data_IF_651676840166
#
_entry.id   IF_651676840166
#
_cell.length_a   1.000
_cell.length_b   1.000
_cell.length_c   1.000
_cell.angle_alpha   90.00
_cell.angle_beta   90.00
_cell.angle_gamma   90.00
#
_symmetry.space_group_name_H-M   'P 1'
#
loop_
_entity.id
_entity.type
_entity.pdbx_description
1 polymer ?
#
# COMPACT_ATOMS: atom_id res chain seq x y z
N UNK A 1 7.39 8.89 -7.49
CA UNK A 1 6.29 10.21 -6.41
C UNK A 1 5.07 9.42 -7.52
N UNK A 2 4.53 8.91 -7.10
CA UNK A 2 3.13 7.67 -7.57
C UNK A 2 2.33 7.46 -6.26
N UNK A 3 3.13 7.13 -5.16
CA UNK A 3 2.75 6.12 -3.98
C UNK A 3 0.98 6.64 -3.50
N UNK A 4 0.81 7.72 -3.95
CA UNK A 4 -0.27 8.31 -2.98
C UNK A 4 -1.60 7.70 -3.95
N UNK A 5 -1.43 7.63 -5.14
CA UNK A 5 -2.56 7.09 -6.16
C UNK A 5 -3.48 5.95 -5.82
N UNK A 6 -2.69 5.27 -4.50
CA UNK A 6 -3.53 4.16 -3.85
C UNK A 6 -4.43 4.72 -3.39
N UNK A 7 -4.68 6.11 -2.84
CA UNK A 7 -5.80 6.41 -2.15
C UNK A 7 -6.74 7.26 -2.79
N UNK A 8 -6.88 6.92 -4.16
CA UNK A 8 -7.90 7.36 -4.85
C UNK A 8 -9.04 6.26 -5.34
N UNK A 9 -10.54 6.80 -5.52
CA UNK A 9 -11.26 6.01 -5.04
C UNK A 9 -11.54 4.65 -5.99
N UNK A 10 -11.20 5.02 -7.61
CA UNK A 10 -10.98 4.13 -8.28
C UNK A 10 -9.69 3.20 -8.50
N UNK A 11 -8.56 3.51 -7.39
CA UNK A 11 -7.31 2.37 -7.40
C UNK A 11 -7.39 0.83 -7.28
N UNK A 12 -8.55 0.23 -7.12
CA UNK A 12 -8.45 -0.72 -7.31
C UNK A 12 -8.78 -1.73 -8.04
N UNK A 13 -9.65 -0.85 -8.96
CA UNK A 13 -10.40 -0.75 -10.39
C UNK A 13 -9.47 -0.58 -11.51
N UNK A 14 -8.35 0.37 -11.37
CA UNK A 14 -7.28 1.07 -12.55
C UNK A 14 -6.51 0.08 -12.18
N UNK A 15 -5.80 -0.10 -11.13
CA UNK A 15 -4.90 -1.05 -11.26
C UNK A 15 -4.97 -2.54 -11.15
N UNK A 16 -4.17 -3.49 -11.70
CA UNK A 16 -4.35 -4.87 -12.00
C UNK A 16 -4.21 -4.99 -10.62
N UNK A 17 -4.62 -5.71 -9.71
CA UNK A 17 -3.68 -6.43 -8.28
C UNK A 17 -4.16 -5.51 -7.31
N UNK A 18 -4.85 -4.49 -7.29
CA UNK A 18 -5.37 -3.41 -6.37
C UNK A 18 -4.07 -3.03 -5.61
N UNK A 19 -3.83 -3.16 -4.41
CA UNK A 19 -2.71 -2.82 -3.16
C UNK A 19 -1.77 -3.85 -2.91
N UNK A 20 -1.46 -4.69 -4.08
CA UNK A 20 -0.90 -6.01 -3.78
C UNK A 20 0.15 -5.89 -5.53
N UNK A 21 -0.71 -5.31 -6.00
CA UNK A 21 0.24 -4.68 -6.77
C UNK A 21 1.77 -4.43 -7.33
N UNK A 22 1.94 -5.71 -8.24
CA UNK A 22 3.71 -5.27 -8.41
C UNK A 22 4.16 -4.36 -9.00
N UNK A 23 3.34 -3.70 -10.05
CA UNK A 23 3.53 -2.69 -10.54
C UNK A 23 3.88 -0.87 -10.12
N UNK A 24 2.76 -1.09 -9.10
CA UNK A 24 3.11 0.26 -8.05
C UNK A 24 3.88 -0.17 -6.58
N UNK A 25 4.31 -1.64 -6.66
CA UNK A 25 4.89 -1.65 -5.38
C UNK A 25 6.22 -1.22 -4.87
N UNK A 26 5.98 -0.55 -3.46
CA UNK A 26 6.58 0.52 -2.68
C UNK A 26 8.25 -0.78 -2.65
N UNK A 27 8.28 -1.73 -2.83
CA UNK A 27 9.75 -2.42 -2.84
C UNK A 27 10.53 -2.15 -3.73
N UNK A 28 9.89 -2.06 -5.29
CA UNK A 28 10.98 -1.45 -6.03
C UNK A 28 12.30 -0.49 -5.84
N UNK A 29 13.14 -0.35 -5.78
CA UNK A 29 14.30 0.39 -6.09
C UNK A 29 14.47 0.57 -7.27
N UNK A 30 14.36 1.97 -7.55
CA UNK A 30 14.76 2.52 -9.30
C UNK A 30 16.44 2.60 -9.48
N UNK A 31 16.97 2.63 -8.02
CA UNK A 31 18.28 2.77 -8.25
C UNK A 31 19.23 1.38 -8.47
N UNK A 32 18.43 0.66 -7.95
CA UNK A 32 19.04 -0.82 -8.19
C UNK A 32 18.40 -1.75 -9.61
N UNK A 33 19.82 -2.25 -10.36
CA UNK A 33 19.41 -3.01 -11.76
C UNK A 33 18.67 -4.44 -11.40
N UNK A 34 17.75 -5.10 -12.52
CA UNK A 34 16.97 -6.05 -12.10
C UNK A 34 18.19 -7.19 -12.43
N UNK A 35 17.91 -7.95 -11.61
CA UNK A 35 18.56 -9.58 -11.80
C UNK A 35 18.71 -10.07 -13.04
N UNK A 36 20.25 -9.89 -13.84
CA UNK A 36 19.96 -10.47 -14.92
C UNK A 36 19.54 -11.83 -15.66
N UNK A 37 19.09 -12.68 -14.36
CA UNK A 37 18.74 -13.83 -15.14
C UNK A 37 17.22 -14.24 -14.91
N UNK A 38 16.70 -13.09 -14.05
CA UNK A 38 15.41 -13.34 -13.90
C UNK A 38 14.83 -12.55 -15.24
N UNK A 39 15.40 -11.09 -15.43
CA UNK A 39 15.05 -10.54 -16.83
C UNK A 39 15.30 -11.26 -18.02
N UNK A 40 16.27 -12.09 -17.99
CA UNK A 40 16.25 -13.80 -19.32
C UNK A 40 15.34 -14.68 -18.81
N UNK A 41 14.24 -14.45 -18.29
CA UNK A 41 12.95 -15.32 -17.92
C UNK A 41 13.49 -16.39 -17.49
N UNK A 42 14.57 -16.59 -16.70
CA UNK A 42 15.52 -17.66 -15.89
C UNK A 42 14.67 -17.69 -14.13
N UNK A 43 15.03 -18.28 -13.37
CA UNK A 43 14.91 -18.25 -12.06
C UNK A 43 16.48 -18.30 -11.42
N UNK A 44 16.53 -17.06 -10.45
CA UNK A 44 18.06 -16.68 -9.66
C UNK A 44 18.23 -17.23 -8.61
N UNK A 45 19.26 -18.51 -8.35
CA UNK A 45 19.15 -19.56 -6.90
C UNK A 45 20.67 -19.07 -6.28
N UNK A 46 21.32 -17.91 -6.93
CA UNK A 46 22.49 -17.25 -5.85
C UNK A 46 22.04 -16.43 -4.84
N UNK A 47 22.12 -16.58 -3.57
CA UNK A 47 21.99 -15.76 -2.55
C UNK A 47 22.83 -14.96 -2.31
N UNK A 48 24.18 -14.89 -3.05
CA UNK A 48 24.68 -13.36 -3.01
C UNK A 48 24.57 -12.55 -3.99
N UNK A 49 23.04 -12.74 -4.63
CA UNK A 49 22.92 -11.90 -6.44
C UNK A 49 22.64 -10.22 -5.69
N UNK A 50 23.41 -9.45 -5.82
CA UNK A 50 23.32 -8.34 -6.16
C UNK A 50 22.12 -7.73 -6.44
N UNK A 51 21.17 -8.16 -7.71
CA UNK A 51 20.12 -7.91 -8.54
C UNK A 51 18.93 -8.27 -7.72
N UNK A 52 18.64 -6.61 -7.90
CA UNK A 52 17.12 -6.89 -7.92
C UNK A 52 16.24 -8.06 -8.13
N UNK A 53 15.38 -8.67 -7.35
CA UNK A 53 14.59 -9.76 -8.11
C UNK A 53 12.71 -9.64 -7.71
N UNK A 54 12.18 -10.06 -8.38
CA UNK A 54 11.00 -9.91 -8.94
C UNK A 54 10.09 -10.34 -7.41
N UNK A 55 10.41 -11.82 -7.61
CA UNK A 55 9.70 -11.76 -5.92
C UNK A 55 10.13 -10.63 -4.45
N UNK A 56 10.88 -10.06 -4.65
CA UNK A 56 11.38 -9.24 -3.93
C UNK A 56 10.53 -8.15 -3.73
N UNK A 57 9.95 -7.69 -5.26
CA UNK A 57 9.66 -6.47 -5.56
C UNK A 57 7.74 -7.21 -5.21
N UNK A 58 7.02 -7.96 -4.78
CA UNK A 58 5.89 -8.80 -4.34
C UNK A 58 5.62 -7.86 -2.95
N UNK A 59 4.95 -6.87 -2.67
CA UNK A 59 4.30 -6.42 -1.36
C UNK A 59 3.52 -7.74 -0.23
N UNK A 60 3.76 -7.82 0.57
CA UNK A 60 2.82 -8.43 1.33
C UNK A 60 1.46 -7.77 1.52
N UNK A 61 0.71 -8.56 1.87
CA UNK A 61 -0.97 -7.98 2.57
C UNK A 61 -0.58 -7.22 3.77
N UNK A 62 0.64 -8.11 4.64
CA UNK A 62 1.12 -6.97 6.34
C UNK A 62 1.78 -6.08 5.72
N UNK A 63 2.40 -6.11 5.08
CA UNK A 63 3.31 -4.90 4.40
C UNK A 63 2.35 -3.89 4.10
N UNK A 64 1.28 -4.07 3.58
CA UNK A 64 0.54 -2.80 2.66
C UNK A 64 -0.11 -2.50 3.50
N UNK A 65 -0.80 -2.93 4.59
CA UNK A 65 -1.73 -2.50 5.63
C UNK A 65 -0.67 -1.14 7.04
N UNK A 66 0.14 -2.46 7.58
CA UNK A 66 1.68 -0.82 7.86
C UNK A 66 1.70 0.24 7.21
N UNK A 67 2.05 -0.11 6.24
CA UNK A 67 2.27 1.23 5.39
C UNK A 67 0.77 2.35 5.39
N UNK A 68 -0.15 1.72 4.91
CA UNK A 68 -1.54 2.54 4.95
C UNK A 68 -1.73 2.88 6.35
N UNK A 69 -1.37 2.29 7.33
CA UNK A 69 -2.34 2.61 8.59
C UNK A 69 -0.90 3.57 9.27
N UNK A 70 0.04 3.67 8.97
CA UNK A 70 1.36 4.48 9.11
C UNK A 70 0.94 5.74 8.76
N UNK A 71 0.39 5.79 7.26
CA UNK A 71 0.32 7.38 6.75
C UNK A 71 -0.81 8.26 7.12
N UNK A 72 -0.70 8.66 8.48
CA UNK A 72 -1.41 9.70 9.07
C UNK A 72 -1.50 10.72 8.32
N UNK A 73 -2.61 11.46 7.60
CA UNK A 73 -2.82 12.51 7.16
C UNK A 73 -2.84 13.70 7.87
N UNK A 74 -3.53 13.65 9.40
CA UNK A 74 -3.44 14.90 10.02
C UNK A 74 -2.12 15.70 10.48
N UNK A 75 -2.68 17.09 10.71
CA UNK A 75 -1.33 18.38 9.99
C UNK A 75 -0.87 18.49 11.77
N UNK A 76 -2.39 19.19 12.90
CA UNK A 76 -2.13 18.64 13.64
C UNK A 76 -1.97 17.55 14.73
N UNK A 77 -1.06 17.85 15.84
CA UNK A 77 -1.54 16.79 17.04
C UNK A 77 -3.05 16.23 17.17
N UNK A 78 -4.06 17.19 17.18
CA UNK A 78 -5.00 16.92 17.53
C UNK A 78 -5.85 15.93 16.42
N UNK A 79 -5.51 16.39 14.86
CA UNK A 79 -5.91 15.78 13.83
C UNK A 79 -5.24 13.99 13.68
N UNK A 80 -3.66 14.69 14.04
CA UNK A 80 -3.01 12.52 14.08
C UNK A 80 -3.98 11.83 15.37
N UNK A 81 -4.12 12.26 16.45
CA UNK A 81 -4.88 11.47 17.16
C UNK A 81 -6.44 11.00 16.68
N UNK A 82 -7.10 12.20 16.46
CA UNK A 82 -8.64 11.85 15.43
C UNK A 82 -8.42 10.95 14.59
N UNK A 83 -7.31 10.97 13.30
CA UNK A 83 -6.96 9.84 12.76
C UNK A 83 -6.61 8.47 13.50
N UNK A 84 -6.06 8.43 14.42
CA UNK A 84 -5.56 7.10 15.12
C UNK A 84 -6.65 6.60 15.18
N UNK A 85 -7.64 6.70 16.28
CA UNK A 85 -8.70 7.19 17.21
C UNK A 85 -9.69 6.54 16.27
N UNK A 86 -10.07 6.99 14.79
CA UNK A 86 -11.14 6.88 13.84
C UNK A 86 -10.44 5.44 12.97
N UNK A 87 -9.30 5.36 12.95
CA UNK A 87 -8.60 3.98 12.10
C UNK A 87 -8.41 2.59 13.02
N UNK A 88 -8.34 2.93 14.74
CA UNK A 88 -8.84 1.52 15.09
C UNK A 88 -10.35 1.61 15.07
N UNK A 89 -11.27 2.10 14.86
CA UNK A 89 -12.36 2.19 15.16
C UNK A 89 -13.46 0.93 13.38
N UNK A 90 -12.14 1.87 12.36
CA UNK A 90 -12.27 0.98 10.89
C UNK A 90 -11.81 -0.52 10.64
N UNK A 91 -10.28 -0.50 11.73
CA UNK A 91 -10.12 -2.15 12.03
C UNK A 91 -10.77 -3.05 12.68
N UNK A 92 -11.68 -2.52 13.55
CA UNK A 92 -12.51 -3.29 14.58
C UNK A 92 -13.62 -3.79 13.70
N UNK A 93 -14.16 -2.59 13.06
CA UNK A 93 -15.24 -2.94 11.98
C UNK A 93 -15.05 -4.33 11.20
N UNK A 94 -14.18 -4.39 10.70
CA UNK A 94 -13.69 -4.74 9.51
C UNK A 94 -13.63 -6.25 10.05
N UNK A 95 -12.85 -6.61 11.61
CA UNK A 95 -12.39 -7.46 12.36
C UNK A 95 -14.04 -8.34 12.42
N UNK A 96 -14.80 -7.57 12.74
CA UNK A 96 -16.58 -8.03 13.26
C UNK A 96 -17.20 -8.59 11.79
N UNK A 97 -16.76 -7.86 10.83
CA UNK A 97 -17.08 -8.49 9.24
C UNK A 97 -16.77 -9.47 9.26
N UNK A 98 -15.11 -10.18 9.72
CA UNK A 98 -14.89 -11.27 9.16
C UNK A 98 -13.97 -11.35 8.01
N UNK A 99 -13.98 -9.84 7.82
CA UNK A 99 -12.49 -9.06 5.96
C UNK A 99 -11.23 -9.45 7.06
N UNK A 100 -10.51 -10.28 6.04
CA UNK A 100 -9.37 -11.12 6.01
C UNK A 100 -8.32 -10.77 4.89
N UNK A 101 -8.96 -10.55 3.49
CA UNK A 101 -8.34 -9.75 2.64
C UNK A 101 -7.60 -8.34 2.43
N UNK A 102 -6.24 -8.74 2.35
CA UNK A 102 -5.59 -7.30 2.39
C UNK A 102 -6.16 -6.24 1.29
N UNK A 103 -6.70 -6.74 0.08
CA UNK A 103 -7.27 -5.84 -0.73
C UNK A 103 -8.42 -4.84 -0.07
N UNK A 104 -9.42 -5.63 0.47
CA UNK A 104 -10.89 -5.13 1.40
C UNK A 104 -10.10 -5.12 2.02
N UNK A 105 -9.06 -4.51 3.43
CA UNK A 105 -8.83 -4.02 4.66
C UNK A 105 -8.03 -2.85 4.03
N UNK A 106 -7.40 -2.83 3.01
CA UNK A 106 -6.47 -1.46 2.43
C UNK A 106 -7.39 -0.29 2.24
N UNK A 107 -8.84 -1.16 0.68
CA UNK A 107 -9.33 -0.10 0.39
C UNK A 107 -10.39 0.63 1.54
N UNK A 108 -10.81 -0.22 2.61
CA UNK A 108 -11.34 1.03 3.54
C UNK A 108 -10.54 1.64 4.67
N UNK A 109 -9.21 1.65 4.46
CA UNK A 109 -8.36 2.39 5.18
C UNK A 109 -8.57 3.92 4.05
N UNK A 110 -8.06 2.98 2.55
CA UNK A 110 -8.35 4.21 1.86
C UNK A 110 -9.53 5.16 1.56
N UNK A 111 -10.67 4.68 1.59
CA UNK A 111 -11.78 5.32 1.82
C UNK A 111 -12.12 5.67 3.25
N UNK A 112 -11.55 5.45 4.33
CA UNK A 112 -11.78 5.95 5.26
C UNK A 112 -10.67 7.92 5.91
N UNK A 113 -9.39 7.67 5.33
CA UNK A 113 -8.25 8.41 4.73
C UNK A 113 -9.17 9.61 3.95
N UNK A 114 -9.71 9.46 2.57
CA UNK A 114 -10.77 10.20 2.04
C UNK A 114 -11.49 10.74 2.68
N UNK A 115 -12.42 10.12 3.62
CA UNK A 115 -13.65 10.75 4.67
C UNK A 115 -13.13 11.80 5.39
N UNK A 116 -11.89 11.42 6.18
CA UNK A 116 -10.98 12.27 7.01
C UNK A 116 -10.63 13.40 6.30
N UNK A 117 -10.39 13.26 5.42
CA UNK A 117 -9.67 14.73 4.75
C UNK A 117 -10.85 15.35 3.59
N UNK A 118 -12.55 14.78 3.88
CA UNK A 118 -13.16 15.33 3.24
C UNK A 118 -13.43 15.80 1.76
N UNK A 119 -12.78 14.84 1.10
CA UNK A 119 -11.82 14.62 -0.34
C UNK A 119 -12.04 13.30 -0.65
N UNK A 120 -12.67 13.13 -1.46
CA UNK A 120 -12.41 12.02 -2.43
C UNK A 120 -11.60 11.92 -3.45
N UNK A 121 -11.15 13.33 -4.49
CA UNK A 121 -10.04 13.24 -5.42
C UNK A 121 -8.67 13.39 -4.68
N UNK A 122 -8.44 13.26 -3.38
CA UNK A 122 -6.86 13.63 -2.51
C UNK A 122 -6.48 12.69 -2.64
N UNK A 123 -5.39 12.28 -3.56
CA UNK A 123 -4.51 11.40 -3.29
C UNK A 123 -3.01 12.20 -2.34
N UNK A 124 -2.63 13.75 -2.96
CA UNK A 124 -1.59 13.89 -2.09
C UNK A 124 -1.63 14.83 -0.64
N UNK A 125 -1.03 14.49 0.55
CA UNK A 125 -0.98 15.40 1.29
C UNK A 125 -0.13 16.21 1.13
N UNK A 126 -0.52 17.56 1.06
CA UNK A 126 -0.31 18.72 0.69
C UNK A 126 -1.08 19.89 1.56
#
# INVERSE_FOLDING_TARGET
>A
MFKSYRYHPHYSQDVAGGYLSMTYSHQIDPEKPLCRFESDGGICNDDQCEGQHFREMVISGEKILVQLGTANPGKTNEDKQRWNDGLRLVLKDLRQKSIKDPNGIAEEIAKYRRQFLNDDSRVVNL
#
